data_IF_148040554594
#
_entry.id   IF_148040554594
#
_cell.length_a   1.000
_cell.length_b   1.000
_cell.length_c   1.000
_cell.angle_alpha   90.00
_cell.angle_beta   90.00
_cell.angle_gamma   90.00
#
_symmetry.space_group_name_H-M   'P 1'
#
loop_
_entity.id
_entity.type
_entity.pdbx_description
1 polymer ?
#
# COMPACT_ATOMS: atom_id res chain seq x y z
N UNK A 1 -4.57 2.49 -5.33
CA UNK A 1 -3.78 3.67 -4.50
C UNK A 1 -2.50 3.93 -5.65
N UNK A 2 -2.51 5.20 -5.69
CA UNK A 2 -1.03 5.39 -6.51
C UNK A 2 -0.40 6.46 -5.36
N UNK A 3 1.26 6.18 -5.57
CA UNK A 3 2.00 7.20 -4.63
C UNK A 3 3.04 7.44 -5.36
N UNK A 4 4.00 8.71 -5.49
CA UNK A 4 5.45 8.84 -6.03
C UNK A 4 6.12 7.90 -5.15
N UNK A 5 5.93 7.80 -3.62
CA UNK A 5 6.79 7.27 -2.85
C UNK A 5 5.73 6.40 -1.77
N UNK A 6 5.79 5.09 -1.33
CA UNK A 6 5.15 4.81 -0.27
C UNK A 6 6.06 3.81 0.79
N UNK A 7 6.00 3.92 1.43
CA UNK A 7 7.38 4.23 2.79
C UNK A 7 6.38 3.28 4.25
N UNK A 8 6.57 2.10 4.26
CA UNK A 8 6.13 1.21 5.34
C UNK A 8 7.23 1.04 5.92
N UNK A 9 6.64 1.85 7.63
CA UNK A 9 7.74 1.72 8.42
C UNK A 9 7.27 1.00 9.64
N UNK A 10 8.55 0.23 9.93
CA UNK A 10 8.72 -0.68 11.41
C UNK A 10 7.41 -2.18 10.40
N UNK A 11 8.16 -2.45 9.01
CA UNK A 11 7.23 -3.09 8.37
C UNK A 11 7.56 -4.76 9.15
N UNK A 12 6.35 -5.46 9.13
CA UNK A 12 6.62 -6.85 9.26
C UNK A 12 5.67 -7.88 8.20
N UNK A 13 6.28 -8.37 7.49
CA UNK A 13 5.29 -9.40 6.24
C UNK A 13 5.27 -10.66 7.21
N UNK A 14 3.94 -10.75 7.21
CA UNK A 14 3.12 -11.46 8.06
C UNK A 14 2.93 -13.59 7.41
N UNK A 15 2.92 -13.05 5.68
CA UNK A 15 2.38 -14.19 5.00
C UNK A 15 1.51 -14.39 3.80
N UNK A 16 1.42 -14.82 3.25
CA UNK A 16 -0.39 -14.66 2.74
C UNK A 16 -1.43 -15.31 3.37
N UNK A 17 -2.37 -14.36 3.38
CA UNK A 17 -3.93 -14.88 3.86
C UNK A 17 -4.79 -14.48 3.14
N UNK A 18 -6.04 -15.31 2.66
CA UNK A 18 -7.09 -15.14 2.63
C UNK A 18 -8.12 -14.31 3.26
N UNK A 19 -8.99 -13.18 1.89
CA UNK A 19 -9.45 -12.48 2.47
C UNK A 19 -11.05 -12.19 1.43
N UNK A 20 -11.93 -12.56 1.93
CA UNK A 20 -13.42 -12.63 0.72
C UNK A 20 -13.01 -13.22 -0.47
N UNK A 21 -12.63 -14.33 -0.05
CA UNK A 21 -11.76 -15.31 -1.08
C UNK A 21 -10.63 -14.71 -2.10
N UNK A 22 -9.85 -13.55 -1.89
CA UNK A 22 -8.99 -12.90 -2.60
C UNK A 22 -7.57 -13.27 -1.75
N UNK A 23 -6.73 -13.80 -1.82
CA UNK A 23 -4.93 -14.52 -1.18
C UNK A 23 -4.67 -12.72 -1.71
N UNK A 24 -4.24 -12.47 -0.08
CA UNK A 24 -3.20 -11.37 -0.07
C UNK A 24 -2.27 -11.72 0.95
N UNK A 25 -1.38 -10.31 0.17
CA UNK A 25 0.00 -10.01 1.05
C UNK A 25 -0.29 -9.40 2.68
N UNK A 26 -0.07 -10.07 3.49
CA UNK A 26 -0.45 -9.68 5.01
C UNK A 26 0.89 -9.04 5.33
N UNK A 27 0.66 -7.58 5.84
CA UNK A 27 1.97 -6.83 6.32
C UNK A 27 1.50 -6.35 7.94
N UNK A 28 1.95 -6.28 8.83
CA UNK A 28 1.59 -5.17 9.92
C UNK A 28 2.72 -3.99 9.88
N UNK A 29 2.45 -2.83 10.13
CA UNK A 29 3.34 -1.83 9.48
C UNK A 29 3.18 -1.01 11.19
N UNK A 30 4.12 -0.19 11.61
CA UNK A 30 3.55 0.75 12.78
C UNK A 30 3.26 2.26 12.28
N UNK A 31 3.40 2.65 10.94
CA UNK A 31 2.99 3.99 9.93
C UNK A 31 3.67 4.00 8.94
N UNK A 32 2.60 4.80 7.86
CA UNK A 32 2.59 4.56 6.43
C UNK A 32 3.12 5.87 5.81
N UNK A 33 3.92 6.12 5.50
CA UNK A 33 4.16 7.74 4.75
C UNK A 33 3.89 7.49 2.96
N UNK A 34 3.03 7.92 2.43
CA UNK A 34 2.07 7.72 1.25
C UNK A 34 2.64 9.99 0.55
N UNK A 35 3.71 9.73 -0.57
CA UNK A 35 3.61 10.92 -1.30
C UNK A 35 2.56 11.22 -2.21
N UNK A 36 2.47 12.01 -2.42
CA UNK A 36 1.55 12.45 -3.52
C UNK A 36 0.00 11.07 -3.71
N UNK A 37 -0.46 10.73 -2.41
CA UNK A 37 -1.25 10.03 -2.43
C UNK A 37 -2.56 10.36 -3.05
N UNK A 38 -2.72 9.32 -4.17
CA UNK A 38 -4.19 9.10 -4.92
C UNK A 38 -4.78 7.75 -4.48
N UNK A 39 -6.04 8.03 -4.04
CA UNK A 39 -6.62 7.04 -3.74
C UNK A 39 -8.11 6.91 -4.22
N UNK A 40 -8.37 5.77 -4.99
CA UNK A 40 -9.91 5.51 -5.61
C UNK A 40 -10.60 4.69 -5.10
N UNK A 41 -12.01 4.76 -4.90
CA UNK A 41 -12.79 3.87 -4.36
C UNK A 41 -14.13 3.55 -4.91
N UNK A 42 -14.58 2.64 -5.38
CA UNK A 42 -15.87 2.04 -6.19
C UNK A 42 -16.92 2.55 -5.20
N UNK A 43 -18.02 3.33 -5.34
CA UNK A 43 -19.09 3.82 -4.92
C UNK A 43 -20.47 3.11 -5.17
N UNK A 44 -20.09 2.14 -5.92
CA UNK A 44 -21.03 1.46 -6.75
C UNK A 44 -22.07 2.13 -7.86
N UNK A 45 -22.74 1.63 -8.70
CA UNK A 45 -23.29 2.37 -10.13
C UNK A 45 -22.74 3.37 -11.00
N UNK A 46 -21.16 2.51 -11.20
CA UNK A 46 -20.38 3.15 -12.19
C UNK A 46 -19.42 4.47 -11.61
N UNK A 47 -19.70 5.08 -10.40
CA UNK A 47 -19.20 6.49 -10.00
C UNK A 47 -18.15 5.26 -9.11
N UNK A 48 -16.69 6.70 -9.10
CA UNK A 48 -15.62 6.07 -8.04
C UNK A 48 -15.33 7.43 -7.22
N UNK A 49 -15.19 7.21 -6.47
CA UNK A 49 -14.72 8.47 -5.11
C UNK A 49 -12.95 8.58 -5.57
N UNK A 50 -12.91 9.64 -5.88
CA UNK A 50 -11.26 10.33 -6.06
C UNK A 50 -11.19 10.76 -4.72
N UNK A 51 -9.95 10.45 -3.97
CA UNK A 51 -9.41 10.70 -2.69
C UNK A 51 -7.87 11.48 -3.14
N UNK A 52 -7.33 12.15 -2.95
CA UNK A 52 -5.92 13.29 -3.64
C UNK A 52 -5.62 14.13 -2.58
N UNK A 53 -4.30 14.03 -2.40
CA UNK A 53 -3.36 15.05 -1.47
C UNK A 53 -3.31 16.00 -2.14
N UNK A 54 -2.54 17.10 -1.42
CA UNK A 54 -1.64 18.26 -2.55
C UNK A 54 -0.27 17.70 -2.80
N UNK A 55 -0.20 17.57 -4.48
CA UNK A 55 1.46 17.44 -4.84
C UNK A 55 2.51 18.10 -3.99
N UNK A 56 3.54 17.30 -3.93
CA UNK A 56 4.02 17.32 -2.73
C UNK A 56 4.41 16.93 -1.64
N UNK A 57 2.90 16.12 -1.53
CA UNK A 57 2.73 16.45 0.17
C UNK A 57 2.66 14.77 0.62
N UNK A 58 2.82 14.62 1.82
CA UNK A 58 2.83 13.26 2.83
C UNK A 58 1.69 12.88 3.26
N UNK A 59 0.59 11.86 2.80
CA UNK A 59 -0.02 11.15 3.45
C UNK A 59 0.80 10.63 4.63
N UNK A 60 -0.03 10.04 5.97
CA UNK A 60 0.36 9.48 6.92
C UNK A 60 -0.87 8.70 7.90
N UNK A 61 -0.22 7.45 7.94
CA UNK A 61 -0.96 6.51 9.15
C UNK A 61 -0.43 6.26 9.81
N UNK A 62 -0.84 6.71 11.14
CA UNK A 62 0.03 6.90 12.30
C UNK A 62 -0.72 5.89 13.55
N UNK A 63 -0.28 6.03 14.65
CA UNK A 63 -1.53 4.97 15.72
C UNK A 63 -1.58 3.69 15.55
N UNK A 64 -0.83 3.64 15.15
CA UNK A 64 -0.65 1.44 14.55
C UNK A 64 -0.84 0.32 16.03
N UNK A 65 -0.83 -0.95 15.47
CA UNK A 65 -0.34 -0.90 14.41
C UNK A 65 -1.10 -1.18 13.51
N UNK A 66 -0.90 -0.99 12.07
CA UNK A 66 -1.62 -1.14 11.31
C UNK A 66 -1.52 -2.55 10.26
N UNK A 67 -2.67 -2.78 10.16
CA UNK A 67 -2.79 -4.05 9.35
C UNK A 67 -2.83 -3.78 7.32
N UNK A 68 -2.40 -4.17 6.75
CA UNK A 68 -2.38 -4.22 4.96
C UNK A 68 -2.36 -5.53 5.19
N UNK A 69 -3.43 -5.54 3.79
CA UNK A 69 -4.23 -6.95 3.39
C UNK A 69 -3.80 -6.21 1.58
N UNK A 70 -2.71 -6.71 1.62
CA UNK A 70 -2.73 -6.13 -0.45
C UNK A 70 -2.73 -7.07 -1.02
N UNK A 71 -3.47 -6.93 -1.91
CA UNK A 71 -3.61 -8.41 -3.36
C UNK A 71 -2.80 -7.73 -4.15
N UNK A 72 -2.26 -6.74 -4.69
CA UNK A 72 -0.52 -5.84 -5.50
C UNK A 72 -0.37 -4.72 -4.92
N UNK A 73 1.14 -5.35 -5.29
CA UNK A 73 2.15 -4.14 -4.63
C UNK A 73 2.85 -3.75 -5.66
N UNK A 74 3.26 -3.20 -6.89
CA UNK A 74 3.93 -2.53 -7.85
C UNK A 74 4.42 -1.41 -7.52
N UNK A 75 5.76 -0.95 -7.52
CA UNK A 75 7.05 -0.20 -7.17
C UNK A 75 8.05 -0.68 -7.70
N UNK A 76 9.03 0.96 -7.42
CA UNK A 76 10.69 0.12 -7.44
C UNK A 76 11.04 0.50 -6.03
N UNK A 77 11.91 -0.57 -5.62
CA UNK A 77 12.36 -0.98 -4.49
C UNK A 77 13.94 -1.40 -4.87
N UNK A 78 14.56 -0.50 -4.22
CA UNK A 78 15.99 0.24 -4.21
C UNK A 78 16.54 0.06 -5.76
N UNK A 79 16.56 -0.75 -6.77
CA UNK A 79 16.87 -0.25 -7.94
C UNK A 79 16.02 -1.05 -9.21
N UNK A 80 15.48 -1.80 -8.64
CA UNK A 80 14.35 -2.98 -9.77
C UNK A 80 12.75 -2.72 -9.35
N UNK A 81 12.47 -2.13 -10.52
CA UNK A 81 10.86 -2.43 -10.30
C UNK A 81 10.11 -3.88 -9.92
N UNK A 82 9.80 -4.15 -9.11
CA UNK A 82 9.24 -5.21 -8.35
C UNK A 82 7.56 -5.33 -8.23
N UNK A 83 7.00 -6.09 -8.77
CA UNK A 83 5.20 -6.91 -8.60
C UNK A 83 5.29 -7.44 -7.54
N UNK A 84 4.68 -7.31 -6.10
CA UNK A 84 4.30 -8.32 -5.78
C UNK A 84 2.59 -8.58 -5.06
N UNK A 85 2.90 -10.08 -5.68
CA UNK A 85 1.06 -10.75 -5.22
C UNK A 85 1.79 -12.12 -4.37
N UNK A 86 0.52 -12.39 -3.80
CA UNK A 86 0.43 -13.77 -3.55
C UNK A 86 1.40 -14.93 -4.35
N UNK A 87 1.14 -14.93 -5.62
CA UNK A 87 1.59 -15.37 -6.55
C UNK A 87 3.05 -15.23 -6.95
N UNK A 88 3.42 -14.38 -6.80
CA UNK A 88 5.06 -13.86 -7.18
C UNK A 88 5.76 -14.78 -5.93
N UNK A 89 5.06 -15.14 -5.09
CA UNK A 89 6.55 -15.18 -3.78
C UNK A 89 6.16 -16.65 -3.51
N UNK A 90 6.03 -16.99 -4.65
CA UNK A 90 6.10 -18.83 -5.28
C UNK A 90 7.31 -18.94 -6.00
N UNK A 91 7.39 -18.19 -6.83
CA UNK A 91 8.53 -17.92 -7.83
C UNK A 91 9.73 -18.71 -7.31
N UNK A 92 10.55 -19.40 -7.78
CA UNK A 92 11.71 -19.97 -6.88
C UNK A 92 12.66 -19.48 -6.46
N UNK A 93 13.33 -18.17 -7.51
CA UNK A 93 14.01 -17.57 -7.47
C UNK A 93 13.76 -15.85 -7.22
N UNK A 94 13.20 -16.01 -6.92
CA UNK A 94 12.70 -14.25 -6.21
C UNK A 94 13.61 -14.12 -5.14
N UNK A 95 14.56 -13.42 -4.39
CA UNK A 95 15.24 -13.10 -3.53
C UNK A 95 14.09 -11.54 -2.77
N UNK A 96 13.47 -12.55 -1.64
CA UNK A 96 12.40 -11.65 -1.41
C UNK A 96 12.62 -11.24 0.55
N UNK A 97 13.93 -11.22 0.80
CA UNK A 97 14.92 -11.29 1.84
C UNK A 97 14.56 -9.40 2.53
N UNK A 98 14.12 -8.74 1.30
CA UNK A 98 13.81 -7.28 1.95
C UNK A 98 12.62 -6.96 2.86
N UNK A 99 11.74 -8.37 2.51
CA UNK A 99 10.09 -8.62 3.30
C UNK A 99 10.53 -8.40 4.86
N UNK A 100 11.98 -8.73 5.13
CA UNK A 100 12.60 -8.45 6.56
C UNK A 100 13.25 -7.52 6.73
N UNK A 101 13.02 -6.18 6.10
CA UNK A 101 13.77 -5.01 6.58
C UNK A 101 12.97 -4.23 7.30
N UNK A 102 13.38 -4.01 8.52
CA UNK A 102 12.29 -2.91 9.01
C UNK A 102 11.70 -1.56 8.11
N UNK A 103 11.93 -1.43 7.33
CA UNK A 103 11.67 -0.11 6.62
C UNK A 103 11.60 -0.36 4.93
N UNK A 104 10.48 -0.31 4.18
CA UNK A 104 10.36 -1.16 2.72
C UNK A 104 10.08 0.54 1.99
N UNK A 105 10.43 1.42 1.19
CA UNK A 105 10.23 2.24 0.40
C UNK A 105 10.13 1.83 -1.11
N UNK A 106 8.90 1.92 -1.80
CA UNK A 106 8.75 1.71 -3.25
C UNK A 106 8.43 2.92 -4.06
N UNK A 107 9.13 3.59 -5.07
CA UNK A 107 8.83 4.91 -5.43
C UNK A 107 8.01 4.09 -6.75
N UNK A 108 7.12 5.24 -7.51
CA UNK A 108 6.09 4.74 -8.23
C UNK A 108 5.18 3.54 -8.05
N UNK A 109 4.69 3.73 -6.72
CA UNK A 109 3.87 3.04 -6.32
C UNK A 109 2.46 2.45 -6.59
N UNK A 110 2.34 1.72 -6.99
CA UNK A 110 0.60 1.25 -7.66
C UNK A 110 0.26 0.39 -6.62
N UNK A 111 -0.71 0.44 -5.88
CA UNK A 111 -0.90 -0.53 -4.59
C UNK A 111 -2.55 -0.80 -4.98
N UNK A 112 -3.22 -1.94 -4.77
CA UNK A 112 -4.02 -2.61 -4.71
C UNK A 112 -4.99 -3.25 -3.67
N UNK A 113 -5.18 -2.88 -2.06
CA UNK A 113 -5.60 -3.55 -0.87
C UNK A 113 -6.70 -3.88 -1.11
N UNK A 114 -7.31 -4.86 -0.83
CA UNK A 114 -8.47 -5.46 -0.06
C UNK A 114 -9.13 -4.51 1.29
N UNK A 115 -7.85 -4.39 1.82
CA UNK A 115 -8.36 -3.96 3.52
C UNK A 115 -7.22 -3.31 3.65
N UNK A 116 -7.33 -1.76 4.79
CA UNK A 116 -6.16 -1.58 5.75
C UNK A 116 -7.13 -1.48 7.14
N UNK A 117 -6.57 -2.01 8.19
CA UNK A 117 -7.00 -1.69 9.08
C UNK A 117 -6.45 -1.05 10.47
N UNK A 118 -6.82 -0.30 11.13
CA UNK A 118 -5.92 0.30 12.38
C UNK A 118 -5.36 1.74 11.75
N UNK A 119 -5.08 2.35 12.77
CA UNK A 119 -3.97 3.72 12.67
C UNK A 119 -5.35 5.27 12.42
N UNK A 120 -4.59 6.44 12.01
CA UNK A 120 -5.61 7.06 11.48
C UNK A 120 -4.19 7.96 10.59
N UNK A 121 -5.65 7.85 8.94
CA UNK A 121 -4.71 8.98 7.88
C UNK A 121 -5.24 10.44 8.04
N UNK A 122 -4.07 10.81 7.56
CA UNK A 122 -4.11 12.19 7.48
C UNK A 122 -3.32 12.60 6.31
N UNK A 123 -4.37 13.33 5.49
CA UNK A 123 -4.20 13.64 4.34
C UNK A 123 -3.85 15.12 4.03
N UNK A 124 -2.88 15.95 3.74
CA UNK A 124 -2.73 17.23 3.65
C UNK A 124 -2.95 17.45 2.40
N UNK A 125 -4.01 19.00 2.50
CA UNK A 125 -4.81 19.70 1.69
C UNK A 125 -5.84 18.22 1.05
N UNK A 126 -6.59 17.35 1.37
CA UNK A 126 -6.55 16.15 0.51
C UNK A 126 -8.19 17.08 0.15
N UNK A 127 -8.64 16.61 -1.23
CA UNK A 127 -9.10 16.84 -2.29
C UNK A 127 -10.35 15.51 -2.16
N UNK A 128 -11.21 15.27 -2.44
CA UNK A 128 -12.30 14.71 -2.84
C UNK A 128 -13.31 14.69 -3.88
N UNK A 129 -13.21 13.94 -4.94
CA UNK A 129 -14.25 13.89 -5.87
C UNK A 129 -14.97 12.99 -6.40
N UNK A 130 -16.03 13.53 -7.02
CA UNK A 130 -16.92 12.01 -8.29
C UNK A 130 -16.06 11.55 -9.30
N UNK A 131 -15.58 10.93 -10.17
CA UNK A 131 -15.25 10.78 -11.10
C UNK A 131 -16.59 9.66 -11.89
#
# INVERSE_FOLDING_TARGET
MTASALKLVGSRYRGVVERDGVRTLHFTVDRLEITDLVQRGDLGNGKILRTAARPGSVSRVVNGPIELYTRELTGTLAIARTTLTAESLAVPDLDLGFLQLPELTFTDAVVRNTDLAGGTLTIPGGRVSVE
#
